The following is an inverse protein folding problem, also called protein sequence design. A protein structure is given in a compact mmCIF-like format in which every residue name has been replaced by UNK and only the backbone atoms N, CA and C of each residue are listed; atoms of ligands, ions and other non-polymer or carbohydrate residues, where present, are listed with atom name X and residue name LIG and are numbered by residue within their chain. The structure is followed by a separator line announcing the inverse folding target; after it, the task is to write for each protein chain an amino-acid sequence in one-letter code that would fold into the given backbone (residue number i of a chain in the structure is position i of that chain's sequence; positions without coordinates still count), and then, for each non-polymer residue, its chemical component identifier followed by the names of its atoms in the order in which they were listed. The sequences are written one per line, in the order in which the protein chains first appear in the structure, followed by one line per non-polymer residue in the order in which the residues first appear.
data_IF_145799498540
#
_entry.id   IF_145799498540
#
_cell.length_a   1.000
_cell.length_b   1.000
_cell.length_c   1.000
_cell.angle_alpha   90.00
_cell.angle_beta   90.00
_cell.angle_gamma   90.00
#
_symmetry.space_group_name_H-M   'P 1'
#
loop_
_entity.id
_entity.type
_entity.pdbx_description
1 polymer ?
#
# COMPACT_ATOMS: atom_id res chain seq x y z
N UNK A 1 -1.94 -8.33 9.41
CA UNK A 1 -1.31 -7.87 7.98
C UNK A 1 -2.27 -9.49 7.05
N UNK A 2 -2.68 -10.28 7.88
CA UNK A 2 -3.31 -11.49 7.14
C UNK A 2 -4.78 -11.17 7.02
N UNK A 3 -5.77 -10.08 7.32
CA UNK A 3 -7.22 -9.51 6.98
C UNK A 3 -6.54 -8.55 5.97
N UNK A 4 -5.34 -7.67 6.27
CA UNK A 4 -5.44 -6.64 5.13
C UNK A 4 -4.68 -7.35 3.65
N UNK A 5 -3.65 -8.06 3.81
CA UNK A 5 -3.69 -9.01 2.67
C UNK A 5 -4.69 -9.52 1.91
N UNK A 6 -5.07 -10.42 2.76
CA UNK A 6 -7.11 -10.92 2.47
C UNK A 6 -7.94 -10.36 1.54
N UNK A 7 -8.00 -8.86 2.25
CA UNK A 7 -9.15 -8.26 1.72
C UNK A 7 -8.27 -7.33 0.44
N UNK A 8 -7.42 -7.14 0.58
CA UNK A 8 -6.67 -6.46 -1.25
C UNK A 8 -5.76 -8.16 -1.58
N UNK A 9 -6.53 -9.26 -1.66
CA UNK A 9 -5.97 -10.00 -2.99
C UNK A 9 -7.44 -9.36 -3.99
N UNK A 10 -6.59 -9.83 -5.30
CA UNK A 10 -6.83 -9.92 -6.61
C UNK A 10 -8.59 -10.66 -6.65
N UNK A 11 -8.58 -11.86 -6.31
CA UNK A 11 -9.51 -12.77 -5.67
C UNK A 11 -10.55 -11.86 -4.72
N UNK A 12 -10.22 -11.35 -4.07
CA UNK A 12 -11.18 -10.59 -2.54
C UNK A 12 -11.63 -9.73 -3.41
N UNK A 13 -10.62 -8.42 -4.36
CA UNK A 13 -11.01 -7.46 -4.83
C UNK A 13 -12.20 -7.41 -5.92
N UNK A 14 -12.04 -8.35 -6.75
CA UNK A 14 -13.42 -9.06 -7.50
C UNK A 14 -14.39 -9.33 -7.28
N UNK A 15 -14.20 -9.97 -6.09
CA UNK A 15 -15.74 -10.48 -5.31
C UNK A 15 -16.26 -9.28 -4.48
N UNK A 16 -15.75 -8.45 -4.10
CA UNK A 16 -15.96 -6.89 -3.53
C UNK A 16 -16.97 -6.22 -4.49
N UNK A 17 -16.12 -6.07 -5.34
CA UNK A 17 -16.27 -5.35 -6.43
C UNK A 17 -17.54 -5.81 -7.10
N UNK A 18 -17.66 -7.21 -7.41
CA UNK A 18 -18.98 -7.78 -7.57
C UNK A 18 -20.42 -7.32 -7.01
N UNK A 19 -20.15 -7.41 -5.57
CA UNK A 19 -21.16 -7.06 -4.17
C UNK A 19 -21.65 -5.78 -4.58
N UNK A 20 -20.52 -4.85 -4.94
CA UNK A 20 -20.50 -3.39 -5.19
C UNK A 20 -21.19 -3.09 -6.59
N UNK A 21 -21.28 -3.65 -7.35
CA UNK A 21 -22.26 -3.27 -8.88
C UNK A 21 -23.52 -4.00 -8.77
N UNK A 22 -23.91 -4.85 -8.07
CA UNK A 22 -25.41 -5.29 -7.51
C UNK A 22 -25.81 -4.74 -6.71
N UNK A 23 -25.41 -3.63 -6.30
CA UNK A 23 -25.56 -2.86 -5.11
C UNK A 23 -27.15 -1.87 -5.94
N UNK A 24 -28.12 -1.88 -5.14
CA UNK A 24 -29.28 -1.29 -5.88
C UNK A 24 -29.18 0.37 -5.81
N UNK A 25 -27.96 0.94 -5.89
CA UNK A 25 -27.87 2.46 -6.04
C UNK A 25 -27.05 2.75 -7.53
N UNK A 26 -27.32 3.66 -8.08
CA UNK A 26 -26.91 4.03 -9.25
C UNK A 26 -25.50 4.09 -9.58
N UNK A 27 -24.84 4.84 -8.13
CA UNK A 27 -23.28 4.25 -8.28
C UNK A 27 -22.59 2.88 -7.75
N UNK A 28 -22.00 2.18 -8.23
CA UNK A 28 -21.49 1.34 -7.33
C UNK A 28 -20.96 1.64 -5.88
N UNK A 29 -21.17 1.03 -5.10
CA UNK A 29 -20.86 0.97 -3.76
C UNK A 29 -20.93 -0.55 -2.27
N UNK A 30 -20.18 -0.11 -1.58
CA UNK A 30 -19.69 -1.05 -0.83
C UNK A 30 -20.12 -0.69 0.95
N UNK A 31 -21.14 -1.52 1.50
CA UNK A 31 -21.02 -1.22 2.60
C UNK A 31 -20.36 -2.09 3.31
N UNK A 32 -20.15 -1.16 5.03
CA UNK A 32 -19.11 -1.87 5.95
C UNK A 32 -19.76 -3.33 6.27
N UNK A 33 -21.10 -4.11 6.12
CA UNK A 33 -21.27 -5.19 6.38
C UNK A 33 -21.05 -5.74 5.34
N UNK A 34 -20.93 -5.77 3.83
CA UNK A 34 -20.85 -6.37 2.33
C UNK A 34 -18.70 -7.12 3.23
N UNK A 35 -18.38 -6.09 3.50
CA UNK A 35 -17.13 -6.63 3.99
C UNK A 35 -16.90 -7.93 5.11
N UNK A 36 -18.25 -7.20 6.18
CA UNK A 36 -18.17 -8.17 7.73
C UNK A 36 -18.89 -9.38 6.93
N UNK A 37 -19.67 -9.46 5.94
CA UNK A 37 -20.41 -11.14 5.50
C UNK A 37 -19.64 -11.91 5.05
N UNK A 38 -18.22 -11.09 4.14
CA UNK A 38 -16.88 -12.23 3.67
C UNK A 38 -17.00 -13.39 4.60
N UNK A 39 -16.82 -14.78 4.38
CA UNK A 39 -16.40 -15.85 4.59
C UNK A 39 -15.06 -15.98 4.42
N UNK A 40 -14.51 -16.84 4.93
CA UNK A 40 -12.61 -17.18 4.49
C UNK A 40 -12.16 -18.33 5.93
N UNK A 41 -11.24 -19.18 5.12
CA UNK A 41 -11.05 -20.02 6.14
C UNK A 41 -9.64 -19.76 6.99
N UNK A 42 -10.10 -19.30 8.49
CA UNK A 42 -8.76 -19.32 9.34
C UNK A 42 -7.48 -19.71 9.03
N UNK A 43 -6.42 -19.59 8.92
CA UNK A 43 -5.22 -20.67 8.80
C UNK A 43 -5.39 -21.09 10.53
N UNK A 44 -4.38 -21.95 10.79
CA UNK A 44 -3.56 -22.63 12.57
C UNK A 44 -2.71 -21.17 12.91
N UNK A 45 -3.36 -21.32 14.11
CA UNK A 45 -2.63 -20.35 14.74
C UNK A 45 -1.08 -20.12 14.65
N UNK A 46 -0.55 -21.02 14.93
CA UNK A 46 0.95 -21.65 14.74
C UNK A 46 1.25 -21.04 12.93
N UNK A 47 0.15 -21.56 12.05
CA UNK A 47 1.35 -20.74 10.46
C UNK A 47 0.82 -18.78 10.57
N UNK A 48 -0.38 -18.66 11.14
CA UNK A 48 -1.01 -17.31 11.33
C UNK A 48 0.28 -16.85 11.85
N UNK A 49 0.76 -16.90 13.19
CA UNK A 49 1.96 -15.92 13.86
C UNK A 49 3.29 -16.16 12.64
N UNK A 50 3.53 -17.16 12.11
CA UNK A 50 4.67 -17.53 11.25
C UNK A 50 4.46 -16.07 10.08
N UNK A 51 3.27 -16.45 9.51
CA UNK A 51 3.41 -15.43 8.18
C UNK A 51 2.82 -14.01 8.86
N UNK A 52 2.42 -14.08 10.42
CA UNK A 52 2.38 -12.32 10.69
C UNK A 52 4.12 -11.40 10.79
N UNK A 53 5.12 -12.63 11.26
CA UNK A 53 6.28 -12.36 11.37
C UNK A 53 6.77 -12.29 10.41
N UNK A 54 6.51 -12.85 9.04
CA UNK A 54 7.25 -12.49 7.65
C UNK A 54 6.74 -11.15 7.18
N UNK A 55 5.53 -10.92 7.37
CA UNK A 55 4.28 -9.49 6.82
C UNK A 55 5.40 -9.06 7.25
N UNK A 56 5.85 -8.75 8.62
CA UNK A 56 5.86 -7.27 9.35
C UNK A 56 7.37 -7.23 9.28
N UNK A 57 8.66 -8.25 8.36
CA UNK A 57 9.90 -7.92 8.32
C UNK A 57 9.07 -7.36 7.33
N UNK A 58 9.26 -7.53 6.25
CA UNK A 58 8.71 -7.20 4.53
C UNK A 58 7.90 -5.48 4.99
N UNK A 59 6.78 -5.78 5.83
CA UNK A 59 5.98 -3.90 6.06
C UNK A 59 7.52 -3.16 6.37
N UNK A 60 8.25 -3.35 7.52
CA UNK A 60 9.22 -2.39 8.12
C UNK A 60 10.25 -2.09 6.80
N UNK A 61 10.60 -3.05 6.00
CA UNK A 61 11.51 -2.98 4.75
C UNK A 61 10.86 -1.81 3.98
N UNK A 62 9.93 -2.24 3.82
CA UNK A 62 8.75 -1.29 2.42
C UNK A 62 9.03 -0.01 3.36
N UNK A 63 8.28 0.59 4.79
CA UNK A 63 8.55 1.60 5.25
C UNK A 63 9.75 2.45 5.31
N UNK A 64 11.02 0.94 5.42
CA UNK A 64 12.24 2.10 5.65
C UNK A 64 12.40 2.52 4.18
N UNK A 65 12.03 2.13 3.13
CA UNK A 65 12.49 2.30 1.85
C UNK A 65 11.83 3.59 1.41
N UNK A 66 10.42 3.60 1.94
CA UNK A 66 10.05 4.75 1.31
C UNK A 66 10.12 6.26 2.29
N UNK A 67 10.58 5.79 3.17
CA UNK A 67 11.57 6.90 3.96
C UNK A 67 12.83 7.26 3.16
N UNK A 68 13.63 6.25 2.76
CA UNK A 68 14.54 6.64 2.34
C UNK A 68 14.61 7.79 0.58
N UNK A 69 13.31 7.06 0.29
CA UNK A 69 12.91 7.95 -1.02
C UNK A 69 12.69 9.19 -1.14
N UNK A 70 11.60 9.73 0.09
CA UNK A 70 11.45 10.86 0.40
C UNK A 70 12.59 11.73 1.01
N UNK A 71 13.82 10.81 1.44
CA UNK A 71 14.82 12.12 1.67
C UNK A 71 15.59 12.48 0.76
N UNK A 72 15.76 11.34 -0.32
CA UNK A 72 16.34 11.24 -1.58
C UNK A 72 16.23 12.49 -2.40
N UNK A 73 14.21 12.58 -2.08
CA UNK A 73 13.58 13.73 -3.17
C UNK A 73 14.20 14.76 -2.50
N UNK A 74 14.01 14.80 -1.44
CA UNK A 74 14.43 16.13 -0.52
C UNK A 74 15.65 16.76 -0.83
N UNK A 75 16.75 15.96 -0.79
CA UNK A 75 18.02 16.32 -1.54
C UNK A 75 17.99 16.37 -2.71
N UNK A 76 17.27 15.90 -3.86
CA UNK A 76 17.07 16.27 -5.26
C UNK A 76 16.76 17.75 -5.25
N UNK A 77 15.51 17.71 -5.00
CA UNK A 77 14.88 19.22 -5.10
C UNK A 77 15.90 20.29 -4.28
N UNK A 78 16.24 20.49 -3.28
CA UNK A 78 17.39 21.24 -2.42
C UNK A 78 18.50 21.33 -3.56
N UNK A 79 19.35 20.57 -4.28
CA UNK A 79 20.05 20.46 -5.59
C UNK A 79 19.69 21.04 -6.41
N UNK A 80 18.73 20.83 -6.90
CA UNK A 80 18.24 21.76 -7.96
C UNK A 80 17.66 22.70 -7.40
N UNK A 81 17.34 23.32 -6.97
CA UNK A 81 17.09 25.10 -6.47
C UNK A 81 18.34 25.51 -5.98
N UNK A 82 19.24 25.09 -5.87
CA UNK A 82 20.72 25.74 -5.48
C UNK A 82 20.94 25.53 -7.13
N UNK A 83 21.07 24.84 -7.71
CA UNK A 83 21.58 25.00 -9.30
C UNK A 83 20.69 26.15 -9.85
N UNK A 84 19.56 26.61 -9.93
CA UNK A 84 18.61 27.14 -10.83
C UNK A 84 18.59 28.57 -10.11
N UNK A 85 19.46 28.62 -9.14
CA UNK A 85 19.49 30.29 -8.17
C UNK A 85 20.92 30.42 -8.37
N UNK A 86 21.72 29.95 -9.18
CA UNK A 86 22.93 30.09 -9.19
C UNK A 86 24.01 29.66 -7.96
N UNK A 87 23.94 28.99 -7.30
CA UNK A 87 24.30 28.90 -6.57
C UNK A 87 25.50 27.83 -6.37
N UNK A 88 25.30 27.44 -7.56
CA UNK A 88 26.59 26.58 -8.22
C UNK A 88 26.39 26.82 -9.65
N UNK A 89 27.58 27.09 -9.82
CA UNK A 89 28.11 27.61 -11.19
C UNK A 89 28.80 25.77 -12.57
N UNK A 90 27.92 25.26 -13.04
CA UNK A 90 27.87 24.07 -13.76
C UNK A 90 28.54 24.41 -14.93
N UNK A 91 29.52 24.30 -15.35
CA UNK A 91 30.33 24.55 -16.92
C UNK A 91 29.79 23.17 -17.66
N UNK A 92 28.58 23.60 -18.77
CA UNK A 92 28.73 22.22 -19.70
C UNK A 92 29.47 22.13 -21.29
N UNK A 93 30.49 21.14 -21.30
CA UNK A 93 31.48 21.30 -21.96
C UNK A 93 30.89 20.66 -23.22
#
# INVERSE_FOLDING_TARGET
YFIYLLLTSNDMTEYLHRIAENSASTYPSLKPDDIGDVSFKMPPTGILNKFHETAEVNWNKIHANHKQIQTVEKLRDMLLSKLMNGGVNVKFD
#
